data_IF_550013155279
#
_entry.id   IF_550013155279
#
_cell.length_a   1.000
_cell.length_b   1.000
_cell.length_c   1.000
_cell.angle_alpha   90.00
_cell.angle_beta   90.00
_cell.angle_gamma   90.00
#
_symmetry.space_group_name_H-M   'P 1'
#
loop_
_entity.id
_entity.type
_entity.pdbx_description
1 polymer ?
#
# COMPACT_ATOMS: atom_id res chain seq x y z
N UNK A 1 -7.62 27.82 1.93
CA UNK A 1 -8.67 27.14 1.79
C UNK A 1 -9.16 27.10 3.39
N UNK A 2 -10.50 27.55 3.33
CA UNK A 2 -11.36 27.76 4.76
C UNK A 2 -12.61 26.85 4.79
N UNK A 3 -12.95 26.03 5.23
CA UNK A 3 -14.81 25.70 5.61
C UNK A 3 -15.45 26.40 6.80
N UNK A 4 -16.17 27.24 6.27
CA UNK A 4 -17.30 28.22 7.16
C UNK A 4 -18.25 27.31 7.56
N UNK A 5 -18.32 27.24 8.89
CA UNK A 5 -19.21 26.72 9.81
C UNK A 5 -20.19 26.83 10.06
N UNK A 6 -20.81 28.68 9.52
CA UNK A 6 -21.98 29.36 9.62
C UNK A 6 -22.48 29.33 7.79
N UNK A 7 -22.28 28.79 6.97
CA UNK A 7 -22.62 28.29 5.99
C UNK A 7 -22.89 27.01 5.36
N UNK A 8 -23.94 26.31 5.18
CA UNK A 8 -24.81 25.34 5.09
C UNK A 8 -25.43 25.05 3.87
N UNK A 9 -24.85 23.92 2.97
CA UNK A 9 -25.51 23.42 2.20
C UNK A 9 -25.67 21.66 2.72
N UNK A 10 -26.78 21.29 1.69
CA UNK A 10 -27.12 19.78 2.04
C UNK A 10 -26.68 19.11 0.99
N UNK A 11 -25.75 18.07 0.65
CA UNK A 11 -25.44 17.11 -0.13
C UNK A 11 -25.68 16.09 -0.20
N UNK A 12 -26.49 15.49 -1.02
CA UNK A 12 -27.28 14.00 -1.26
C UNK A 12 -26.24 13.14 -2.08
N UNK A 13 -25.39 12.15 -1.18
CA UNK A 13 -24.81 11.64 -1.34
C UNK A 13 -25.24 10.21 -2.49
N UNK A 14 -24.40 10.40 -3.34
CA UNK A 14 -25.35 8.98 -4.26
C UNK A 14 -24.67 7.49 -4.03
N UNK A 15 -25.10 6.67 -4.05
CA UNK A 15 -24.63 5.31 -4.39
C UNK A 15 -23.62 5.02 -5.50
N UNK A 16 -24.30 5.21 -6.51
CA UNK A 16 -23.77 5.15 -7.65
C UNK A 16 -23.79 6.46 -8.38
N UNK A 17 -22.89 6.81 -9.36
CA UNK A 17 -23.18 8.03 -10.58
C UNK A 17 -23.85 7.00 -11.89
N UNK A 18 -24.66 7.97 -11.82
CA UNK A 18 -25.48 7.60 -13.47
C UNK A 18 -25.27 7.83 -14.30
N UNK A 19 -23.98 8.84 -14.57
CA UNK A 19 -23.71 9.32 -16.45
C UNK A 19 -22.65 8.45 -16.85
N UNK A 20 -22.29 7.60 -16.00
CA UNK A 20 -20.72 6.89 -16.41
C UNK A 20 -20.81 4.97 -15.37
N UNK A 21 -20.42 4.47 -16.03
CA UNK A 21 -20.16 2.75 -15.98
C UNK A 21 -18.77 3.02 -15.36
N UNK A 22 -17.75 3.09 -15.94
CA UNK A 22 -16.71 3.18 -15.61
C UNK A 22 -15.49 4.60 -15.31
N UNK A 23 -15.67 4.70 -13.82
CA UNK A 23 -15.17 5.54 -13.63
C UNK A 23 -13.61 5.62 -12.95
N UNK A 24 -13.23 4.24 -12.65
CA UNK A 24 -12.20 4.33 -12.01
C UNK A 24 -11.00 4.64 -13.47
N UNK A 25 -11.00 4.36 -14.26
CA UNK A 25 -10.27 4.99 -15.31
C UNK A 25 -9.92 6.41 -15.35
N UNK A 26 -10.86 6.98 -15.50
CA UNK A 26 -11.06 8.16 -15.45
C UNK A 26 -10.76 9.14 -13.83
N UNK A 27 -10.85 8.72 -12.91
CA UNK A 27 -10.35 8.63 -11.49
C UNK A 27 -8.89 8.77 -11.48
N UNK A 28 -8.32 7.72 -11.85
CA UNK A 28 -6.94 7.12 -12.01
C UNK A 28 -6.75 8.50 -12.88
N UNK A 29 -6.50 8.41 -13.96
CA UNK A 29 -5.97 9.47 -15.09
C UNK A 29 -5.65 10.74 -14.30
N UNK A 30 -7.04 11.42 -13.90
CA UNK A 30 -7.21 12.00 -13.33
C UNK A 30 -6.17 12.73 -12.13
N UNK A 31 -6.60 12.00 -11.09
CA UNK A 31 -5.85 11.72 -10.07
C UNK A 31 -4.04 11.99 -10.31
N UNK A 32 -3.75 10.93 -11.13
CA UNK A 32 -1.77 10.60 -11.92
C UNK A 32 -1.87 12.61 -12.32
N UNK A 33 -2.24 12.68 -13.30
CA UNK A 33 -2.68 14.02 -14.02
C UNK A 33 -2.69 15.28 -12.94
N UNK A 34 -3.18 15.27 -11.60
CA UNK A 34 -3.02 16.13 -10.62
C UNK A 34 -1.15 16.20 -9.73
N UNK A 35 -0.85 14.65 -9.56
CA UNK A 35 0.17 14.42 -9.28
C UNK A 35 1.67 14.90 -10.07
N UNK A 36 1.03 14.49 -10.88
CA UNK A 36 2.61 15.08 -12.06
C UNK A 36 2.52 16.27 -11.93
N UNK A 37 1.84 17.01 -12.01
CA UNK A 37 2.11 18.71 -11.86
C UNK A 37 2.21 18.71 -10.33
N UNK A 38 1.59 18.69 -9.04
CA UNK A 38 1.39 19.18 -8.09
C UNK A 38 2.29 18.58 -7.02
N UNK A 39 2.42 17.45 -7.46
CA UNK A 39 2.86 16.89 -5.97
C UNK A 39 4.70 16.51 -5.69
N UNK A 40 5.64 16.61 -7.10
CA UNK A 40 6.71 16.84 -6.67
C UNK A 40 7.13 15.34 -6.60
N UNK A 41 8.24 15.11 -5.80
CA UNK A 41 8.61 13.23 -5.40
C UNK A 41 7.44 12.44 -4.50
N UNK A 42 6.15 13.56 -3.99
CA UNK A 42 5.37 13.11 -3.31
C UNK A 42 4.07 11.99 -4.08
N UNK A 43 4.41 12.25 -5.80
CA UNK A 43 3.36 11.58 -6.44
C UNK A 43 3.48 10.35 -6.28
N UNK A 44 4.93 9.68 -5.64
CA UNK A 44 4.44 8.07 -5.24
C UNK A 44 3.44 7.83 -5.11
N UNK A 45 3.31 8.02 -3.97
CA UNK A 45 2.31 7.84 -2.89
C UNK A 45 0.76 7.73 -3.99
N UNK A 46 0.91 8.27 -4.41
CA UNK A 46 -0.59 8.42 -5.60
C UNK A 46 -0.72 7.09 -6.19
N UNK A 47 0.61 6.59 -6.70
CA UNK A 47 0.69 5.14 -7.32
C UNK A 47 0.77 4.40 -6.40
N UNK A 48 1.24 4.19 -5.49
CA UNK A 48 1.88 3.36 -4.15
C UNK A 48 -0.12 2.61 -3.95
N UNK A 49 -0.74 3.95 -3.76
CA UNK A 49 -2.12 3.56 -3.15
C UNK A 49 -3.43 3.30 -4.30
N UNK A 50 -3.01 3.72 -5.52
CA UNK A 50 -3.29 3.09 -6.69
C UNK A 50 -3.07 1.61 -6.65
N UNK A 51 -1.76 1.08 -6.44
CA UNK A 51 -1.49 -0.17 -7.04
C UNK A 51 -0.46 -0.17 -8.34
N UNK A 52 -0.16 1.04 -8.93
CA UNK A 52 0.50 1.42 -10.27
C UNK A 52 1.77 1.46 -10.09
N UNK A 53 2.58 0.73 -10.96
CA UNK A 53 3.87 0.62 -11.09
C UNK A 53 4.29 2.42 -11.52
N UNK A 54 5.29 3.05 -11.03
CA UNK A 54 5.94 3.74 -10.84
C UNK A 54 6.40 4.47 -12.87
N UNK A 55 7.23 3.42 -12.98
CA UNK A 55 7.82 3.26 -14.19
C UNK A 55 6.40 2.37 -14.92
N UNK A 56 5.81 3.49 -16.42
CA UNK A 56 5.05 2.89 -17.25
C UNK A 56 3.49 2.27 -16.68
N UNK A 57 2.64 3.49 -15.89
CA UNK A 57 1.39 3.17 -15.04
C UNK A 57 0.06 2.21 -16.28
N UNK A 58 0.55 2.30 -17.32
CA UNK A 58 -0.83 1.84 -18.01
C UNK A 58 -1.60 2.55 -18.46
N UNK A 59 -1.56 4.03 -17.93
CA UNK A 59 -2.70 4.43 -18.29
C UNK A 59 -1.76 6.20 -18.69
N UNK A 60 -2.39 6.25 -19.93
CA UNK A 60 -2.20 7.60 -20.29
C UNK A 60 -3.36 8.75 -19.88
N UNK A 61 -1.68 9.91 -19.55
CA UNK A 61 -2.00 10.51 -18.69
C UNK A 61 -2.52 12.06 -19.55
N UNK A 62 -2.10 11.84 -20.85
CA UNK A 62 -2.15 12.79 -21.72
C UNK A 62 -0.87 14.31 -21.44
N UNK A 63 -0.44 15.21 -22.22
CA UNK A 63 -0.04 16.35 -21.97
C UNK A 63 -0.38 17.35 -20.79
N UNK A 64 0.66 17.24 -19.81
CA UNK A 64 0.58 18.24 -18.66
C UNK A 64 1.66 19.20 -18.56
N UNK A 65 2.07 19.69 -20.11
CA UNK A 65 3.09 20.81 -20.03
C UNK A 65 2.46 21.87 -19.73
N UNK A 66 1.41 22.33 -20.12
CA UNK A 66 1.11 23.76 -20.43
C UNK A 66 0.47 23.94 -18.71
N UNK A 67 0.21 22.72 -17.75
CA UNK A 67 -0.05 22.79 -15.90
C UNK A 67 1.28 23.27 -15.30
N UNK A 68 2.02 22.30 -15.78
CA UNK A 68 3.72 22.49 -15.49
C UNK A 68 4.06 24.00 -15.41
N UNK A 69 3.69 24.68 -16.51
CA UNK A 69 4.25 25.97 -16.99
C UNK A 69 3.60 27.07 -16.01
N UNK A 70 2.33 27.12 -15.96
CA UNK A 70 1.60 27.94 -14.86
C UNK A 70 1.74 27.29 -13.52
N UNK A 71 2.44 26.36 -13.26
CA UNK A 71 2.69 26.54 -11.86
C UNK A 71 3.89 27.09 -11.74
N UNK A 72 4.84 27.05 -13.11
CA UNK A 72 6.32 27.74 -12.75
C UNK A 72 5.87 29.15 -12.97
N UNK A 73 4.89 30.24 -14.13
CA UNK A 73 4.23 31.03 -13.98
C UNK A 73 4.14 31.81 -12.54
N UNK A 74 3.13 31.04 -12.35
CA UNK A 74 2.50 31.71 -10.43
C UNK A 74 3.65 31.33 -9.42
N UNK A 75 5.01 30.76 -9.38
CA UNK A 75 5.88 30.64 -9.05
C UNK A 75 5.37 30.20 -7.70
N UNK A 76 4.14 28.94 -7.52
CA UNK A 76 4.09 28.07 -6.60
C UNK A 76 5.04 27.78 -5.87
N UNK A 77 4.67 27.55 -4.40
CA UNK A 77 5.53 26.81 -3.46
C UNK A 77 5.61 25.31 -4.59
N UNK A 78 6.26 24.59 -3.62
CA UNK A 78 6.59 23.09 -3.73
C UNK A 78 5.70 22.21 -3.17
N UNK A 79 5.74 21.07 -3.11
CA UNK A 79 4.43 20.23 -2.36
C UNK A 79 4.78 19.71 -0.84
N UNK A 80 6.40 19.63 -0.35
CA UNK A 80 7.24 19.45 0.48
C UNK A 80 6.54 21.02 1.64
N UNK A 81 7.32 21.89 1.11
CA UNK A 81 6.10 23.50 1.51
C UNK A 81 4.45 23.28 2.19
N UNK A 82 3.78 22.73 1.34
CA UNK A 82 2.47 22.21 0.90
C UNK A 82 2.38 21.29 2.60
N UNK A 83 3.25 20.13 2.85
CA UNK A 83 3.03 19.35 3.60
C UNK A 83 3.48 20.25 4.73
N UNK A 84 4.42 20.71 4.80
CA UNK A 84 5.27 21.21 6.49
C UNK A 84 4.25 22.09 6.72
N UNK A 85 3.67 23.26 5.82
CA UNK A 85 2.71 24.36 6.55
C UNK A 85 1.25 24.48 6.29
N UNK A 86 0.77 23.42 5.51
CA UNK A 86 -0.79 23.62 5.07
C UNK A 86 -1.14 22.38 5.57
N UNK A 87 -0.17 21.20 5.90
CA UNK A 87 -1.00 19.89 5.88
C UNK A 87 0.03 19.12 6.62
N UNK A 88 0.40 19.07 7.57
CA UNK A 88 1.55 18.35 7.98
C UNK A 88 0.82 16.90 9.43
N UNK A 89 -0.11 17.13 9.01
CA UNK A 89 -0.79 15.50 9.63
C UNK A 89 -0.75 14.66 8.79
N UNK A 90 -0.63 15.13 7.19
CA UNK A 90 -0.94 13.85 6.35
C UNK A 90 0.59 13.13 6.16
N UNK A 91 0.44 11.68 6.11
CA UNK A 91 1.14 10.60 6.43
C UNK A 91 1.84 10.44 5.26
N UNK A 92 3.25 10.51 5.20
CA UNK A 92 4.72 9.92 4.35
C UNK A 92 4.90 8.36 4.77
N UNK A 93 5.18 8.02 3.25
CA UNK A 93 5.49 7.07 3.05
C UNK A 93 6.81 6.75 2.24
N UNK A 94 7.87 7.77 2.31
CA UNK A 94 9.06 7.84 1.94
C UNK A 94 10.20 6.48 1.83
N UNK A 95 9.86 6.01 3.03
CA UNK A 95 10.59 4.83 3.40
C UNK A 95 10.07 3.06 2.40
N UNK A 96 9.21 3.45 1.58
CA UNK A 96 8.80 2.31 0.82
C UNK A 96 9.36 1.86 -0.11
N UNK A 97 10.03 0.49 -0.64
CA UNK A 97 10.89 0.10 -1.50
C UNK A 97 10.35 -0.80 -2.42
N UNK A 98 9.46 -1.44 -2.21
CA UNK A 98 8.44 -2.27 -2.98
C UNK A 98 7.05 -2.07 -2.67
N UNK A 99 6.03 -2.08 -3.57
CA UNK A 99 4.82 -2.34 -3.03
C UNK A 99 3.51 -2.74 -3.73
N UNK A 100 2.47 -3.33 -3.49
CA UNK A 100 1.38 -3.83 -4.23
C UNK A 100 1.04 -5.17 -4.21
N UNK A 101 0.56 -6.30 -5.25
CA UNK A 101 0.26 -7.24 -4.50
C UNK A 101 1.93 -8.34 -4.57
N UNK A 102 1.49 -9.05 -3.13
CA UNK A 102 1.98 -9.78 -2.77
C UNK A 102 2.11 -11.63 -3.43
N UNK A 103 3.01 -12.17 -4.05
CA UNK A 103 2.62 -13.06 -4.78
C UNK A 103 3.62 -14.47 -4.38
N UNK A 104 3.03 -15.88 -3.96
CA UNK A 104 4.09 -16.95 -3.88
C UNK A 104 4.44 -17.72 -5.52
N UNK A 105 5.22 -18.14 -5.00
CA UNK A 105 5.72 -18.97 -6.65
C UNK A 105 4.91 -20.41 -6.56
N UNK A 106 4.42 -21.00 -5.62
CA UNK A 106 3.70 -22.29 -4.96
C UNK A 106 2.39 -21.93 -5.12
N UNK A 107 1.71 -20.83 -5.22
CA UNK A 107 0.51 -20.57 -5.50
C UNK A 107 0.09 -18.83 -6.56
N UNK A 108 -0.17 -19.57 -7.44
CA UNK A 108 0.06 -18.00 -8.25
C UNK A 108 -1.25 -17.27 -7.80
N UNK A 109 -2.69 -17.72 -8.03
CA UNK A 109 -3.67 -17.20 -8.19
C UNK A 109 -4.28 -16.85 -7.29
N UNK A 110 -3.63 -16.76 -5.73
CA UNK A 110 -3.53 -16.15 -4.93
C UNK A 110 -2.79 -15.10 -4.61
N UNK A 111 -2.97 -14.11 -3.66
CA UNK A 111 -2.29 -13.38 -3.15
C UNK A 111 -2.16 -12.88 -1.58
N UNK A 112 -1.21 -12.35 -1.33
CA UNK A 112 -1.27 -12.09 0.39
C UNK A 112 -2.13 -10.65 0.77
N UNK A 113 -3.29 -11.12 1.62
CA UNK A 113 -4.24 -10.62 1.72
C UNK A 113 -4.46 -10.10 3.57
N UNK A 114 -5.14 -8.94 3.32
CA UNK A 114 -5.41 -7.88 4.90
C UNK A 114 -6.28 -9.56 5.71
N UNK A 115 -7.29 -9.90 5.31
CA UNK A 115 -8.27 -10.70 5.45
C UNK A 115 -9.28 -10.16 6.46
N UNK A 116 -10.18 -10.28 7.13
CA UNK A 116 -10.76 -9.87 8.11
C UNK A 116 -10.08 -9.02 9.53
N UNK A 117 -10.29 -7.84 9.44
CA UNK A 117 -9.36 -7.28 10.44
C UNK A 117 -9.58 -7.91 12.05
N UNK A 118 -10.71 -8.16 12.31
CA UNK A 118 -10.68 -9.11 13.85
C UNK A 118 -10.22 -10.11 14.24
N UNK A 119 -9.48 -11.17 12.96
CA UNK A 119 -8.52 -12.22 13.38
C UNK A 119 -7.35 -11.65 13.57
N UNK A 120 -6.74 -10.53 13.60
CA UNK A 120 -5.68 -9.88 13.75
C UNK A 120 -4.66 -11.25 12.79
N UNK A 121 -4.37 -11.72 11.69
CA UNK A 121 -3.90 -12.59 10.80
C UNK A 121 -3.91 -11.98 9.20
N UNK A 122 -2.87 -11.79 8.79
CA UNK A 122 -3.11 -12.49 7.07
C UNK A 122 -3.67 -13.32 7.04
N UNK A 123 -3.91 -13.73 5.19
CA UNK A 123 -4.78 -14.65 5.12
C UNK A 123 -3.94 -14.62 3.15
N UNK A 124 -4.37 -16.16 2.38
CA UNK A 124 -4.43 -15.81 1.29
C UNK A 124 -5.68 -15.71 0.40
N UNK A 125 -5.40 -15.10 -0.21
CA UNK A 125 -6.80 -14.64 -1.08
C UNK A 125 -6.90 -14.72 -2.88
N UNK A 126 -7.83 -15.12 -3.25
CA UNK A 126 -7.70 -14.57 -4.80
C UNK A 126 -7.16 -13.24 -5.03
N UNK A 127 -6.09 -13.66 -5.81
CA UNK A 127 -5.63 -11.67 -6.54
C UNK A 127 -6.45 -11.03 -6.93
N UNK A 128 -7.23 -9.70 -6.82
CA UNK A 128 -7.51 -8.83 -6.78
C UNK A 128 -6.94 -7.52 -7.26
N UNK A 129 -5.46 -7.13 -6.22
CA UNK A 129 -5.07 -6.13 -6.28
C UNK A 129 -5.50 -4.77 -5.61
N UNK A 130 -6.87 -4.98 -4.99
CA UNK A 130 -7.41 -3.65 -3.86
C UNK A 130 -6.27 -3.48 -3.00
N UNK A 131 -7.05 -2.30 -2.09
CA UNK A 131 -6.35 -2.06 -0.95
C UNK A 131 -6.58 -2.82 -0.14
N UNK A 132 -6.74 -4.08 0.51
CA UNK A 132 -6.66 -5.18 1.17
C UNK A 132 -5.28 -6.09 0.85
N UNK A 133 -4.80 -6.09 -0.20
CA UNK A 133 -4.06 -7.09 -0.85
C UNK A 133 -2.64 -5.70 -0.87
N UNK A 134 -2.59 -4.66 -0.91
CA UNK A 134 -2.01 -3.73 -0.89
C UNK A 134 -0.77 -3.96 -0.02
N UNK A 135 0.16 -4.82 0.08
CA UNK A 135 1.68 -4.70 0.44
C UNK A 135 2.33 -4.29 0.54
N UNK A 136 3.21 -3.83 1.67
CA UNK A 136 4.18 -2.60 1.48
C UNK A 136 5.49 -2.87 2.38
N UNK A 137 6.53 -2.73 1.35
CA UNK A 137 8.05 -3.47 2.27
C UNK A 137 8.76 -2.03 2.62
N UNK A 138 9.54 -1.84 3.75
CA UNK A 138 10.10 -0.80 3.69
C UNK A 138 11.60 -0.81 4.20
N UNK A 139 12.34 0.19 3.77
CA UNK A 139 13.82 0.53 4.32
C UNK A 139 14.37 -0.39 5.55
N UNK A 140 13.35 -0.48 6.38
CA UNK A 140 13.43 -0.91 7.71
C UNK A 140 13.04 -2.60 7.94
N UNK A 141 12.54 -3.13 6.70
CA UNK A 141 12.56 -4.41 6.59
C UNK A 141 10.64 -4.53 7.07
N UNK A 142 10.00 -3.94 7.06
CA UNK A 142 8.50 -4.25 7.58
C UNK A 142 7.73 -4.41 6.70
N UNK A 143 6.75 -5.14 6.41
CA UNK A 143 5.90 -5.82 5.51
C UNK A 143 4.77 -5.19 5.97
N UNK A 144 4.07 -4.18 5.65
CA UNK A 144 3.07 -3.57 6.09
C UNK A 144 1.97 -4.38 4.84
N UNK A 145 0.76 -4.48 5.17
CA UNK A 145 -0.61 -4.52 4.32
C UNK A 145 -1.88 -4.24 4.55
N UNK A 146 -2.69 -3.65 3.38
CA UNK A 146 -3.60 -2.97 3.58
C UNK A 146 -3.60 -1.40 3.15
N UNK A 147 -4.87 -1.07 3.08
CA UNK A 147 -4.75 0.70 2.45
C UNK A 147 -3.98 1.53 3.07
N UNK A 148 -3.28 2.11 2.50
CA UNK A 148 -2.62 3.38 2.93
C UNK A 148 -3.50 4.36 4.14
N UNK A 149 -2.83 4.44 5.21
CA UNK A 149 -3.27 5.38 6.56
C UNK A 149 -3.54 7.29 5.75
N UNK A 150 -4.37 7.73 6.01
CA UNK A 150 -4.54 9.14 5.46
C UNK A 150 -3.30 9.92 6.19
N UNK A 151 -3.56 9.95 7.65
CA UNK A 151 -3.16 11.17 8.52
C UNK A 151 -2.29 10.70 9.24
N UNK A 152 -1.55 11.28 10.18
CA UNK A 152 -0.49 10.87 11.01
C UNK A 152 -1.80 10.47 12.62
N UNK A 153 -3.00 11.20 12.43
CA UNK A 153 -4.05 11.06 13.77
C UNK A 153 -4.69 10.35 13.66
N UNK A 154 -4.53 8.81 12.59
CA UNK A 154 -5.52 7.72 12.31
C UNK A 154 -4.65 6.65 12.36
N UNK A 155 -5.18 5.78 12.50
CA UNK A 155 -4.50 4.00 12.40
C UNK A 155 -3.62 4.24 10.82
N UNK A 156 -2.39 3.46 10.74
CA UNK A 156 -2.16 3.15 9.71
C UNK A 156 -2.11 1.52 9.68
N UNK A 157 -1.80 1.25 7.81
CA UNK A 157 -1.79 -0.53 7.80
C UNK A 157 -0.65 -0.77 9.00
N UNK A 158 -1.38 -2.41 9.05
CA UNK A 158 -0.59 -3.10 9.95
C UNK A 158 0.75 -3.61 9.70
N UNK A 159 1.53 -3.96 10.41
CA UNK A 159 2.65 -4.74 9.71
C UNK A 159 2.62 -6.20 10.07
N UNK A 160 3.05 -6.94 9.19
CA UNK A 160 3.46 -8.09 9.28
C UNK A 160 4.32 -8.58 10.63
N UNK A 161 3.81 -9.92 10.93
CA UNK A 161 4.42 -9.75 12.80
C UNK A 161 4.52 -11.44 12.64
N UNK A 162 5.87 -11.78 13.57
CA UNK A 162 6.16 -13.25 13.46
C UNK A 162 6.45 -13.01 15.32
N UNK A 163 5.18 -13.85 16.27
CA UNK A 163 4.97 -13.53 17.27
C UNK A 163 6.23 -15.03 18.17
N UNK A 164 6.55 -16.53 17.17
CA UNK A 164 7.02 -17.46 17.55
C UNK A 164 5.60 -17.97 17.79
N UNK A 165 5.02 -17.79 18.44
CA UNK A 165 3.52 -18.71 19.29
C UNK A 165 2.71 -18.86 18.36
N UNK A 166 2.48 -18.05 17.48
CA UNK A 166 1.47 -18.61 16.43
C UNK A 166 2.33 -19.27 15.37
N UNK A 167 1.17 -20.01 14.73
CA UNK A 167 1.91 -20.76 13.45
C UNK A 167 1.34 -19.71 11.99
N UNK A 168 0.60 -19.01 12.54
CA UNK A 168 0.48 -17.88 11.37
C UNK A 168 0.36 -16.21 11.34
N UNK A 169 0.71 -15.62 10.12
CA UNK A 169 1.32 -14.84 10.89
C UNK A 169 0.42 -13.91 11.01
N UNK A 170 0.69 -12.98 12.30
CA UNK A 170 -0.33 -12.13 12.62
C UNK A 170 -0.19 -10.37 12.14
N UNK A 171 -1.30 -10.18 12.20
CA UNK A 171 -1.03 -8.76 11.22
C UNK A 171 -1.67 -7.59 12.32
N UNK A 172 -0.48 -6.60 13.29
CA UNK A 172 -0.66 -6.21 14.73
C UNK A 172 0.04 -4.60 13.91
N UNK A 173 -0.63 -3.37 14.98
CA UNK A 173 -0.30 -2.41 14.65
C UNK A 173 1.27 -2.06 15.13
N UNK A 174 2.07 -1.42 14.05
CA UNK A 174 3.20 -1.74 14.81
C UNK A 174 4.24 -0.94 15.46
N UNK A 175 3.20 0.22 16.13
CA UNK A 175 4.05 0.71 16.99
C UNK A 175 3.89 -0.15 18.64
N UNK A 176 2.78 -0.61 18.75
CA UNK A 176 2.52 -1.37 19.54
C UNK A 176 3.65 -2.80 19.98
N UNK A 177 3.97 -3.70 18.78
CA UNK A 177 4.80 -4.49 18.57
C UNK A 177 6.85 -3.96 19.23
N UNK A 178 6.27 -4.56 20.63
CA UNK A 178 7.72 -4.32 21.36
C UNK A 178 9.05 -5.13 20.70
N UNK A 179 8.93 -5.92 20.13
CA UNK A 179 10.25 -6.38 19.20
C UNK A 179 10.69 -5.68 18.13
N UNK A 180 11.54 -5.31 17.98
CA UNK A 180 11.99 -4.58 16.48
C UNK A 180 12.40 -5.74 15.49
N UNK A 181 12.66 -6.61 16.08
CA UNK A 181 13.19 -7.76 15.66
C UNK A 181 11.75 -9.15 14.87
N UNK A 182 10.54 -9.14 15.69
CA UNK A 182 9.71 -9.88 15.26
C UNK A 182 8.45 -9.13 14.32
N UNK A 183 9.07 -8.04 14.21
CA UNK A 183 8.22 -7.51 12.93
C UNK A 183 9.23 -6.92 11.42
N UNK A 184 10.36 -7.40 11.58
CA UNK A 184 11.83 -7.06 10.70
C UNK A 184 11.55 -8.55 9.74
N UNK A 185 11.84 -8.12 8.69
CA UNK A 185 12.02 -9.44 7.56
C UNK A 185 12.67 -9.25 6.56
N UNK A 186 13.57 -10.30 6.32
CA UNK A 186 14.82 -10.03 5.21
C UNK A 186 13.77 -10.14 3.80
N UNK A 187 13.78 -9.96 2.83
CA UNK A 187 13.17 -9.69 1.79
C UNK A 187 14.29 -9.20 0.66
N UNK A 188 14.32 -10.23 -0.78
CA UNK A 188 14.66 -9.59 -1.91
C UNK A 188 13.43 -10.22 -3.09
N UNK A 189 13.59 -9.60 -4.27
CA UNK A 189 12.85 -10.49 -5.58
C UNK A 189 13.15 -11.73 -6.07
N UNK A 190 12.25 -12.72 -5.61
CA UNK A 190 12.30 -14.10 -5.81
C UNK A 190 13.04 -14.74 -4.88
N UNK A 191 12.92 -13.93 -3.65
CA UNK A 191 13.60 -14.59 -2.65
C UNK A 191 12.58 -15.39 -1.60
N UNK A 192 13.45 -15.83 -0.38
CA UNK A 192 12.30 -16.03 0.65
C UNK A 192 11.65 -14.63 1.62
N UNK A 193 10.90 -15.05 2.15
CA UNK A 193 10.56 -14.04 3.61
C UNK A 193 11.09 -14.40 5.03
N UNK A 194 12.02 -13.83 5.35
CA UNK A 194 12.49 -15.11 6.07
C UNK A 194 12.29 -13.19 8.11
N UNK A 195 11.45 -14.20 8.55
CA UNK A 195 11.92 -13.14 9.91
C UNK A 195 13.11 -13.04 10.28
N UNK A 196 13.61 -11.87 10.89
CA UNK A 196 14.83 -11.73 11.52
C UNK A 196 14.85 -12.36 12.55
N UNK A 197 14.20 -12.24 13.48
CA UNK A 197 13.45 -12.22 15.08
C UNK A 197 13.53 -14.30 14.95
N UNK A 198 12.67 -15.03 13.85
CA UNK A 198 11.96 -15.87 14.81
C UNK A 198 14.10 -17.13 14.02
N UNK A 199 13.60 -16.26 12.31
CA UNK A 199 14.46 -17.35 11.40
C UNK A 199 13.32 -17.95 10.70
N UNK A 200 12.17 -17.86 10.72
CA UNK A 200 11.15 -18.70 10.54
C UNK A 200 10.44 -17.90 9.40
N UNK A 201 10.59 -18.82 7.98
CA UNK A 201 9.61 -18.22 6.73
C UNK A 201 8.18 -17.86 6.41
N UNK A 202 7.77 -16.71 5.44
CA UNK A 202 6.91 -16.67 5.70
C UNK A 202 6.25 -17.86 3.71
N UNK A 203 5.75 -18.85 4.37
CA UNK A 203 5.38 -19.68 3.66
C UNK A 203 4.06 -20.01 3.36
N UNK A 204 3.46 -21.03 2.14
CA UNK A 204 2.02 -21.11 1.56
C UNK A 204 2.52 -22.65 1.89
N UNK A 205 0.99 -23.27 2.57
CA UNK A 205 1.05 -24.85 1.96
C UNK A 205 -0.38 -25.28 1.80
N UNK A 206 -0.50 -26.12 0.95
CA UNK A 206 -1.41 -26.53 -0.07
C UNK A 206 -1.97 -27.84 1.36
N UNK A 207 -3.53 -27.85 1.32
CA UNK A 207 -3.92 -28.88 2.23
C UNK A 207 -4.86 -29.49 1.13
N UNK A 208 -4.54 -29.54 0.07
CA UNK A 208 -5.47 -30.00 -1.03
C UNK A 208 -7.06 -29.43 -0.83
N UNK A 209 -8.11 -30.04 -0.80
CA UNK A 209 -9.08 -30.20 -0.49
C UNK A 209 -9.50 -28.96 1.01
N UNK A 210 -8.83 -28.91 1.72
CA UNK A 210 -8.60 -27.97 2.73
C UNK A 210 -8.51 -26.79 2.57
N UNK A 211 -7.70 -26.63 1.43
CA UNK A 211 -7.53 -25.71 0.92
C UNK A 211 -6.54 -24.93 1.22
N UNK A 212 -5.58 -23.53 0.85
CA UNK A 212 -4.02 -23.11 1.01
C UNK A 212 -3.72 -22.36 2.02
N UNK A 213 -3.27 -22.55 3.53
CA UNK A 213 -3.02 -21.66 4.01
C UNK A 213 -1.99 -20.55 4.57
N UNK A 214 -1.52 -19.67 4.73
CA UNK A 214 -0.41 -19.06 5.56
C UNK A 214 0.56 -18.96 6.19
N UNK A 215 1.05 -19.36 6.51
CA UNK A 215 2.04 -20.25 7.60
C UNK A 215 3.36 -19.62 7.69
N UNK A 216 3.68 -20.07 8.86
CA UNK A 216 5.23 -19.25 9.65
C UNK A 216 5.75 -20.89 9.83
N UNK A 217 7.23 -21.11 9.09
CA UNK A 217 7.84 -22.23 9.15
C UNK A 217 9.12 -22.39 8.75
N UNK A 218 10.24 -23.06 9.18
CA UNK A 218 11.59 -23.50 8.48
C UNK A 218 11.25 -22.87 6.45
N UNK A 219 12.30 -22.32 6.52
CA UNK A 219 12.18 -22.08 4.79
C UNK A 219 12.38 -23.33 4.04
N UNK A 220 11.13 -23.15 3.11
CA UNK A 220 11.42 -24.65 2.38
C UNK A 220 12.07 -24.23 0.50
N UNK A 221 12.16 -23.51 0.26
CA UNK A 221 12.76 -22.54 -0.58
C UNK A 221 11.81 -21.70 -1.73
N UNK A 222 10.53 -21.50 -0.41
CA UNK A 222 9.63 -20.80 -1.75
C UNK A 222 10.11 -19.17 -1.63
N UNK A 223 9.31 -18.85 -2.96
CA UNK A 223 10.08 -17.34 -3.32
C UNK A 223 8.64 -16.85 -3.73
N UNK A 224 8.72 -15.50 -2.95
CA UNK A 224 7.81 -14.12 -3.36
C UNK A 224 8.06 -13.03 -3.94
N UNK A 225 7.27 -12.43 -4.83
CA UNK A 225 7.19 -11.19 -5.55
C UNK A 225 6.70 -10.54 -5.25
N UNK A 226 7.11 -9.21 -5.22
CA UNK A 226 5.44 -7.77 -4.41
C UNK A 226 6.05 -7.01 -6.05
N UNK A 227 4.50 -6.56 -6.69
CA UNK A 227 4.91 -6.34 -7.92
C UNK A 227 5.44 -5.44 -8.53
N UNK A 228 5.51 -4.56 -7.85
CA UNK A 228 6.36 -2.97 -8.03
C UNK A 228 7.10 -2.55 -6.84
N UNK A 229 8.36 -1.85 -7.74
CA UNK A 229 9.61 -1.37 -6.60
C UNK A 229 9.54 -0.38 -6.93
N UNK A 230 10.49 0.90 -5.53
CA UNK A 230 11.06 2.10 -6.29
C UNK A 230 12.37 2.12 -6.57
N UNK A 231 12.81 2.27 -7.34
CA UNK A 231 14.63 2.08 -7.54
C UNK A 231 15.79 3.93 -6.54
#
# INVERSE_FOLDING_TARGET
>A
MEVLPCSRVAHIERKKKPYNNNIGFYTKRNALRVAEVWMDDYKSHVYIAWNLPLENPGIDIGDVSERKALRKSLKCRNFQWYLDHVYPEMRRYNNTVAYGELRNNKAKDVCLDQGPQENHTAILYPCHGWGPQLARYTKEGFLHLGALGTTTLLPDTRCLVDNVKSRFPQLLDCEKVKSSLHKRWNFIQNGAILNKGTGRCLEVENRGMAGIDLILRSCTGQRWTIKNFIK
#
